data_IF_131530359610
#
_entry.id   IF_131530359610
#
_cell.length_a   1.000
_cell.length_b   1.000
_cell.length_c   1.000
_cell.angle_alpha   90.00
_cell.angle_beta   90.00
_cell.angle_gamma   90.00
#
_symmetry.space_group_name_H-M   'P 1'
#
loop_
_entity.id
_entity.type
_entity.pdbx_description
1 polymer ?
#
# COMPACT_ATOMS: atom_id res chain seq x y z
N UNK A 1 -8.82 23.10 9.51
CA UNK A 1 -7.94 23.10 8.66
C UNK A 1 -8.72 22.13 7.92
N UNK A 2 -8.78 22.03 6.37
CA UNK A 2 -10.25 21.12 5.62
C UNK A 2 -9.07 19.96 5.64
N UNK A 3 -8.97 19.20 6.20
CA UNK A 3 -8.35 17.32 5.04
C UNK A 3 -8.90 16.99 4.36
N UNK A 4 -9.79 17.20 3.47
CA UNK A 4 -10.43 16.97 2.68
C UNK A 4 -9.51 16.42 1.79
N UNK A 5 -7.94 17.18 1.05
CA UNK A 5 -7.30 16.47 0.25
C UNK A 5 -6.42 15.24 0.54
N UNK A 6 -6.21 14.90 2.01
CA UNK A 6 -6.04 13.97 2.11
C UNK A 6 -6.98 12.37 2.58
N UNK A 7 -7.90 13.20 3.13
CA UNK A 7 -9.22 11.62 3.16
C UNK A 7 -9.80 11.28 1.74
N UNK A 8 -9.23 12.25 0.55
CA UNK A 8 -10.14 11.99 -0.99
C UNK A 8 -9.00 10.75 -1.33
N UNK A 9 -7.52 11.56 -0.80
CA UNK A 9 -7.08 10.56 -1.63
C UNK A 9 -6.67 9.36 -0.59
N UNK A 10 -6.68 8.82 0.42
CA UNK A 10 -6.74 8.16 1.25
C UNK A 10 -7.98 7.44 0.85
N UNK A 11 -8.83 7.50 0.66
CA UNK A 11 -9.99 6.97 -0.02
C UNK A 11 -10.21 6.37 -1.07
N UNK A 12 -9.68 7.38 -2.17
CA UNK A 12 -9.20 6.91 -3.16
C UNK A 12 -7.81 5.40 -3.55
N UNK A 13 -6.83 5.51 -2.93
CA UNK A 13 -6.39 4.53 -2.90
C UNK A 13 -6.57 3.60 -2.07
N UNK A 14 -7.63 3.21 -1.23
CA UNK A 14 -8.19 2.22 -0.50
C UNK A 14 -9.69 1.69 -1.57
N UNK A 15 -10.07 2.43 -2.56
CA UNK A 15 -10.89 1.51 -3.65
C UNK A 15 -9.76 1.36 -4.71
N UNK A 16 -8.45 1.51 -5.53
CA UNK A 16 -7.59 1.28 -6.10
C UNK A 16 -7.11 0.17 -6.05
N UNK A 17 -6.08 -0.28 -4.48
CA UNK A 17 -5.32 -1.19 -4.03
C UNK A 17 -6.20 -2.50 -4.34
N UNK A 18 -6.94 -2.87 -3.85
CA UNK A 18 -7.58 -3.42 -4.43
C UNK A 18 -7.37 -4.27 -5.82
N UNK A 19 -7.89 -3.20 -6.83
CA UNK A 19 -7.83 -3.86 -7.95
C UNK A 19 -6.89 -4.44 -8.40
N UNK A 20 -5.65 -3.57 -8.18
CA UNK A 20 -4.17 -3.89 -8.15
C UNK A 20 -3.87 -5.81 -8.46
N UNK A 21 -4.83 -6.53 -7.50
CA UNK A 21 -4.56 -7.66 -7.75
C UNK A 21 -5.12 -8.33 -8.69
N UNK A 22 -6.04 -7.80 -9.78
CA UNK A 22 -6.74 -8.12 -10.83
C UNK A 22 -6.20 -7.92 -12.04
N UNK A 23 -5.41 -6.78 -12.16
CA UNK A 23 -4.61 -5.83 -12.88
C UNK A 23 -3.11 -6.44 -13.25
N UNK A 24 -2.17 -6.07 -14.33
CA UNK A 24 -1.16 -6.62 -14.47
C UNK A 24 -0.46 -5.76 -13.66
N UNK A 25 0.91 -6.38 -12.70
CA UNK A 25 1.81 -5.95 -11.48
C UNK A 25 2.62 -4.00 -12.72
N UNK A 26 2.12 -4.10 -13.34
CA UNK A 26 2.87 -2.61 -13.50
C UNK A 26 2.36 -1.46 -12.68
N UNK A 27 3.51 -0.75 -12.17
CA UNK A 27 3.15 0.55 -11.48
C UNK A 27 3.13 0.13 -10.02
N UNK A 28 3.57 -0.99 -9.60
CA UNK A 28 3.62 -1.28 -8.09
C UNK A 28 4.71 -0.09 -7.04
N UNK A 29 5.40 0.07 -7.74
CA UNK A 29 6.62 0.89 -7.73
C UNK A 29 5.92 2.61 -7.21
N UNK A 30 5.50 2.98 -8.10
CA UNK A 30 4.29 3.78 -8.37
C UNK A 30 3.24 3.94 -7.18
N UNK A 31 2.90 3.39 -7.05
CA UNK A 31 1.58 3.18 -5.93
C UNK A 31 2.40 2.71 -4.25
N UNK A 32 3.45 2.17 -4.21
CA UNK A 32 3.91 2.67 -2.95
C UNK A 32 4.48 3.47 -2.49
N UNK A 33 5.28 4.29 -3.69
CA UNK A 33 5.23 6.34 -3.33
C UNK A 33 4.06 6.64 -2.83
N UNK A 34 3.10 6.13 -3.23
CA UNK A 34 1.73 7.09 -3.12
C UNK A 34 1.02 6.75 -1.57
N UNK A 35 1.34 5.58 -1.22
CA UNK A 35 0.75 5.59 0.21
C UNK A 35 1.92 6.02 0.97
N UNK A 36 3.04 5.97 0.66
CA UNK A 36 4.17 6.61 1.53
C UNK A 36 4.20 8.12 2.12
N UNK A 37 3.32 8.36 0.94
CA UNK A 37 3.00 10.25 0.40
C UNK A 37 2.42 10.27 1.65
N UNK A 38 1.11 9.48 1.75
CA UNK A 38 0.05 9.81 3.23
C UNK A 38 0.71 9.29 4.42
N UNK A 39 1.69 9.12 4.56
CA UNK A 39 2.41 9.57 6.23
C UNK A 39 3.24 11.04 6.20
N UNK A 40 2.68 12.07 6.60
CA UNK A 40 3.97 13.04 6.99
C UNK A 40 4.63 12.62 8.06
N UNK A 41 6.00 13.67 7.16
CA UNK A 41 7.24 13.21 8.23
C UNK A 41 6.54 13.85 9.26
N UNK A 42 6.08 14.77 9.88
CA UNK A 42 6.04 15.74 11.56
C UNK A 42 4.71 15.89 11.70
N UNK A 43 3.39 15.25 11.31
CA UNK A 43 2.13 15.62 11.08
C UNK A 43 0.93 14.78 12.05
N UNK A 44 0.50 15.51 13.15
CA UNK A 44 -0.45 14.59 13.77
C UNK A 44 -1.89 14.20 12.54
N UNK A 45 -1.79 12.96 12.22
CA UNK A 45 -3.04 12.50 11.30
C UNK A 45 -4.57 12.68 12.05
N UNK A 46 -5.54 12.52 11.46
CA UNK A 46 -6.65 12.43 11.43
C UNK A 46 -6.92 11.19 12.73
N UNK A 47 -7.54 11.24 13.60
CA UNK A 47 -7.85 9.92 14.14
C UNK A 47 -8.32 8.79 13.35
N UNK A 48 -8.12 7.68 13.23
CA UNK A 48 -7.72 6.38 12.67
C UNK A 48 -7.55 6.32 11.16
N UNK A 49 -7.02 7.51 10.59
CA UNK A 49 -6.10 7.55 9.59
C UNK A 49 -4.85 6.53 9.42
N UNK A 50 -3.54 6.23 10.65
CA UNK A 50 -3.23 5.67 10.76
C UNK A 50 -3.47 4.40 10.84
N UNK A 51 -4.56 3.85 10.87
CA UNK A 51 -4.95 2.28 11.33
C UNK A 51 -5.18 2.32 9.63
N UNK A 52 -6.10 2.99 9.08
CA UNK A 52 -6.38 2.96 7.37
C UNK A 52 -4.90 2.45 6.68
N UNK A 53 -3.69 3.67 6.65
CA UNK A 53 -2.69 3.63 6.21
C UNK A 53 -2.04 2.20 6.30
N UNK A 54 -2.22 1.86 7.68
CA UNK A 54 -1.43 0.52 8.25
C UNK A 54 -1.99 -0.40 6.96
N UNK A 55 -3.55 -0.72 7.13
CA UNK A 55 -4.53 -2.31 6.11
C UNK A 55 -3.92 -1.93 5.15
N UNK A 56 -3.83 -0.72 4.39
CA UNK A 56 -3.77 -0.25 2.78
C UNK A 56 -2.31 -0.56 2.44
N UNK A 57 -1.37 -0.91 3.58
CA UNK A 57 -0.14 -1.33 3.25
C UNK A 57 -0.07 -2.36 3.12
N UNK A 58 -0.90 -3.23 3.99
CA UNK A 58 -0.74 -5.15 4.47
C UNK A 58 -1.71 -5.32 2.82
N UNK A 59 -2.57 -4.98 2.44
CA UNK A 59 -3.10 -5.35 1.46
C UNK A 59 -2.02 -5.01 0.02
N UNK A 60 -1.31 -4.12 0.22
CA UNK A 60 -0.60 -3.38 -1.07
C UNK A 60 0.59 -4.14 -0.86
N UNK A 61 1.60 -5.49 0.33
CA UNK A 61 2.48 -5.81 0.31
C UNK A 61 2.09 -7.32 0.16
N UNK A 62 1.25 -7.60 -0.12
CA UNK A 62 0.30 -9.27 -0.07
C UNK A 62 0.40 -8.99 -1.91
N UNK A 63 -0.27 -7.44 -2.38
CA UNK A 63 0.02 -7.96 -3.71
C UNK A 63 1.35 -7.90 -4.58
N UNK A 64 2.03 -7.33 -3.66
CA UNK A 64 3.38 -7.15 -4.13
C UNK A 64 4.29 -9.05 -4.52
N UNK A 65 3.71 -9.46 -3.05
CA UNK A 65 3.95 -10.85 -2.67
C UNK A 65 3.75 -11.67 -3.97
N UNK A 66 2.26 -11.47 -4.46
CA UNK A 66 1.63 -12.36 -5.51
C UNK A 66 2.26 -12.04 -6.83
N UNK A 67 2.75 -10.41 -6.99
CA UNK A 67 3.18 -10.37 -8.13
C UNK A 67 4.31 -10.61 -8.42
N UNK A 68 5.50 -10.87 -7.30
CA UNK A 68 6.70 -11.76 -7.35
C UNK A 68 6.73 -12.77 -6.92
N UNK A 69 6.61 -13.76 -7.76
CA UNK A 69 6.64 -15.35 -7.11
C UNK A 69 8.33 -16.04 -7.10
N UNK A 70 9.09 -14.84 -7.03
CA UNK A 70 10.94 -15.20 -6.77
C UNK A 70 10.85 -15.36 -5.59
N UNK A 71 10.27 -13.92 -4.52
CA UNK A 71 10.10 -13.65 -3.04
C UNK A 71 9.74 -15.07 -2.54
N UNK A 72 8.97 -15.70 -3.02
CA UNK A 72 8.39 -16.95 -2.18
C UNK A 72 9.14 -18.19 -2.51
N UNK A 73 9.81 -17.99 -3.55
CA UNK A 73 10.64 -19.47 -3.44
C UNK A 73 12.12 -19.11 -3.36
N UNK A 74 12.69 -18.18 -2.49
CA UNK A 74 13.71 -17.32 -2.33
C UNK A 74 13.47 -17.86 -0.42
N UNK A 75 12.76 -17.96 0.15
CA UNK A 75 12.33 -17.89 1.10
C UNK A 75 12.17 -19.68 1.76
N UNK A 76 12.27 -20.41 0.71
CA UNK A 76 12.23 -22.23 0.38
C UNK A 76 13.31 -22.64 0.42
N UNK A 77 14.01 -21.82 -0.30
CA UNK A 77 15.57 -22.38 -0.69
C UNK A 77 16.74 -22.58 0.18
N UNK A 78 16.56 -21.35 1.49
CA UNK A 78 17.68 -21.43 2.84
C UNK A 78 17.14 -22.06 3.73
N UNK A 79 16.27 -22.98 3.16
CA UNK A 79 15.76 -23.88 4.25
C UNK A 79 16.58 -25.51 3.95
N UNK A 80 17.53 -25.83 3.55
CA UNK A 80 18.30 -27.01 3.30
C UNK A 80 19.66 -27.39 3.77
#
# INVERSE_FOLDING_TARGET
MSNYPFESELAHLEQIIPFLMTAPPLGLPYWRRRILALSPPEGRLPAGSAQRIGRLMDVFEEIERKASPDAASAARTTAR
#
